data_IF_991375288282
#
_entry.id   IF_991375288282
#
_cell.length_a   1.000
_cell.length_b   1.000
_cell.length_c   1.000
_cell.angle_alpha   90.00
_cell.angle_beta   90.00
_cell.angle_gamma   90.00
#
_symmetry.space_group_name_H-M   'P 1'
#
loop_
_entity.id
_entity.type
_entity.pdbx_description
1 polymer ?
#
# COMPACT_ATOMS: atom_id res chain seq x y z
N UNK A 1 6.85 -14.13 5.79
CA UNK A 1 5.76 -12.93 6.14
C UNK A 1 6.07 -12.05 5.08
N UNK A 2 4.60 -11.89 4.42
CA UNK A 2 4.02 -11.47 2.98
C UNK A 2 4.40 -10.48 3.22
N UNK A 3 5.46 -9.30 1.86
CA UNK A 3 5.25 -8.00 1.79
C UNK A 3 3.74 -7.96 0.83
N UNK A 4 2.76 -7.08 1.15
CA UNK A 4 1.52 -6.69 0.11
C UNK A 4 2.55 -5.46 -1.27
N UNK A 5 2.50 -6.33 -2.06
CA UNK A 5 3.15 -5.89 -3.31
C UNK A 5 1.55 -5.64 -4.06
N UNK A 6 0.21 -5.61 -3.45
CA UNK A 6 -0.62 -5.63 -4.72
C UNK A 6 -1.76 -4.73 -3.41
N UNK A 7 -2.69 -3.92 -4.25
CA UNK A 7 -3.51 -3.51 -3.24
C UNK A 7 -5.15 -3.25 -4.74
N UNK A 8 -6.22 -3.59 -3.92
CA UNK A 8 -7.36 -2.72 -4.55
C UNK A 8 -7.21 -1.44 -4.64
N UNK A 9 -7.64 -0.79 -5.53
CA UNK A 9 -7.91 -0.12 -6.15
C UNK A 9 -8.67 0.99 -7.40
N UNK A 10 -10.14 1.56 -7.08
CA UNK A 10 -11.52 1.36 -7.73
C UNK A 10 -11.72 -0.04 -8.22
N UNK A 11 -11.71 -1.08 -7.40
CA UNK A 11 -12.39 -2.41 -7.86
C UNK A 11 -11.09 -3.43 -8.42
N UNK A 12 -10.05 -2.95 -8.96
CA UNK A 12 -8.96 -3.60 -10.00
C UNK A 12 -7.87 -3.67 -8.94
N UNK A 13 -7.25 -4.46 -9.19
CA UNK A 13 -6.27 -5.20 -8.64
C UNK A 13 -4.91 -4.39 -9.10
N UNK A 14 -4.06 -3.59 -8.52
CA UNK A 14 -3.09 -3.06 -8.85
C UNK A 14 -1.91 -2.74 -8.41
N UNK A 15 -0.74 -3.42 -8.60
CA UNK A 15 1.04 -3.41 -8.06
C UNK A 15 1.06 -2.09 -7.13
N UNK A 16 2.00 -2.25 -6.33
CA UNK A 16 2.52 -1.16 -5.61
C UNK A 16 3.24 -0.16 -6.53
N UNK A 17 4.07 -0.44 -7.52
CA UNK A 17 4.99 0.26 -8.50
C UNK A 17 3.74 0.92 -8.87
N UNK A 18 2.47 0.51 -9.34
CA UNK A 18 1.48 1.21 -9.82
C UNK A 18 1.13 2.35 -9.29
N UNK A 19 0.99 1.62 -8.01
CA UNK A 19 0.08 2.73 -7.11
C UNK A 19 1.06 3.90 -6.69
N UNK A 20 2.42 3.77 -6.82
CA UNK A 20 3.00 4.67 -6.34
C UNK A 20 3.20 5.87 -7.66
N UNK A 21 2.70 5.17 -8.50
CA UNK A 21 3.19 5.89 -9.58
C UNK A 21 1.84 7.04 -10.10
N UNK A 22 0.63 6.41 -9.95
CA UNK A 22 -0.79 6.79 -9.65
C UNK A 22 -0.74 8.27 -8.36
N UNK A 23 -0.05 7.98 -7.43
CA UNK A 23 0.49 8.78 -5.93
C UNK A 23 1.54 9.87 -6.38
N UNK A 24 2.34 9.54 -7.34
CA UNK A 24 3.62 10.79 -7.38
C UNK A 24 2.95 11.45 -8.68
N UNK A 25 2.00 11.36 -10.01
CA UNK A 25 1.43 11.97 -11.01
C UNK A 25 0.23 12.67 -10.79
N UNK A 26 -0.50 12.41 -9.05
CA UNK A 26 -1.86 13.13 -8.73
C UNK A 26 -1.44 14.28 -8.08
N UNK A 27 -1.78 15.50 -8.38
CA UNK A 27 -2.18 16.60 -8.00
C UNK A 27 -2.13 16.50 -6.08
N UNK A 28 -1.03 17.07 -5.76
CA UNK A 28 -1.15 17.45 -3.73
C UNK A 28 -2.59 17.09 -3.19
N UNK A 29 -3.55 17.89 -4.14
CA UNK A 29 -4.67 17.90 -3.32
C UNK A 29 -5.53 16.48 -3.69
N UNK A 30 -5.40 16.01 -4.79
CA UNK A 30 -5.98 14.35 -5.19
C UNK A 30 -5.26 13.03 -4.41
N UNK A 31 -4.26 13.53 -3.82
CA UNK A 31 -3.65 12.38 -3.57
C UNK A 31 -4.07 12.01 -1.95
N UNK A 32 -4.59 12.77 -1.55
CA UNK A 32 -5.56 12.37 -0.07
C UNK A 32 -6.50 11.46 -0.46
N UNK A 33 -7.13 11.70 -1.73
CA UNK A 33 -8.34 11.18 -2.24
C UNK A 33 -8.07 10.01 -2.60
N UNK A 34 -6.90 9.43 -3.09
CA UNK A 34 -6.42 8.11 -3.41
C UNK A 34 -6.71 7.32 -2.40
N UNK A 35 -7.66 6.28 -2.63
CA UNK A 35 -8.37 5.04 -1.32
C UNK A 35 -7.85 3.50 -2.34
N UNK A 36 -6.67 3.43 -1.54
CA UNK A 36 -5.82 2.64 -2.04
C UNK A 36 -6.43 1.42 -0.88
N UNK A 37 -7.02 0.10 -0.80
CA UNK A 37 -7.21 -0.95 -0.42
C UNK A 37 -6.83 -2.03 -0.34
N UNK A 38 -6.89 -2.84 1.02
CA UNK A 38 -5.64 -4.07 0.31
C UNK A 38 -6.84 -4.88 0.22
N UNK A 39 -6.55 -5.85 -0.75
CA UNK A 39 -7.15 -6.70 -1.60
C UNK A 39 -7.09 -8.05 -0.89
N UNK A 40 -6.80 -7.91 0.60
CA UNK A 40 -7.01 -9.19 1.23
C UNK A 40 -8.40 -9.28 2.28
N UNK A 41 -8.04 -7.84 3.11
CA UNK A 41 -8.63 -7.41 3.95
C UNK A 41 -10.05 -6.05 3.60
N UNK A 42 -9.62 -5.90 2.65
CA UNK A 42 -10.32 -4.65 2.45
C UNK A 42 -10.15 -3.12 2.85
N UNK A 43 -9.28 -2.90 3.90
CA UNK A 43 -8.68 -1.81 4.69
C UNK A 43 -7.91 -0.96 4.04
N UNK A 44 -8.32 -0.08 4.32
CA UNK A 44 -7.22 0.81 3.76
C UNK A 44 -5.79 0.84 3.99
N UNK A 45 -4.90 0.82 2.97
CA UNK A 45 -3.51 1.10 2.58
C UNK A 45 -2.99 1.79 2.15
N UNK A 46 -1.69 2.75 2.58
CA UNK A 46 -0.88 3.62 1.34
C UNK A 46 0.60 3.12 1.35
N UNK A 47 0.57 3.11 -0.37
CA UNK A 47 2.14 3.12 -0.86
C UNK A 47 3.05 3.82 0.08
N UNK A 48 3.93 2.67 0.35
CA UNK A 48 5.55 3.63 0.49
C UNK A 48 6.39 3.36 -0.50
N UNK A 49 7.42 4.16 -0.94
CA UNK A 49 8.13 3.91 -1.58
C UNK A 49 9.28 2.79 -1.31
N UNK A 50 9.95 2.34 -2.20
CA UNK A 50 11.33 1.57 -2.23
C UNK A 50 11.92 2.86 -1.49
N UNK A 51 13.16 1.91 -0.46
CA UNK A 51 14.11 2.88 -0.09
C UNK A 51 15.09 2.04 0.01
N UNK A 52 16.82 2.09 0.51
CA UNK A 52 17.59 1.65 0.37
C UNK A 52 17.35 0.38 0.34
N UNK A 53 17.17 -0.17 1.62
CA UNK A 53 16.73 -1.78 2.17
C UNK A 53 15.65 -2.23 2.23
N UNK A 54 14.47 -1.13 1.22
CA UNK A 54 13.06 -1.78 1.64
C UNK A 54 12.72 -1.75 0.13
N UNK A 55 12.15 -2.89 -0.43
CA UNK A 55 11.41 -2.80 -1.95
C UNK A 55 10.21 -1.99 -1.65
N UNK A 56 9.19 -1.55 -2.78
CA UNK A 56 7.94 -1.00 -2.38
C UNK A 56 6.61 -1.41 -2.30
N UNK A 57 5.94 -1.01 -1.03
CA UNK A 57 4.87 -2.14 -0.11
C UNK A 57 3.90 -1.07 0.27
N UNK A 58 3.05 -2.01 0.14
CA UNK A 58 1.59 -1.00 0.76
C UNK A 58 1.71 -1.43 2.50
N UNK A 59 1.28 -0.43 3.29
CA UNK A 59 1.20 -0.01 4.74
C UNK A 59 -0.41 -0.72 5.02
N UNK A 60 -0.83 -0.69 6.01
CA UNK A 60 -2.32 -0.86 6.53
C UNK A 60 -1.88 0.58 7.42
N UNK A 61 -2.98 1.86 6.88
CA UNK A 61 -3.14 3.27 7.91
C UNK A 61 -3.81 2.71 8.85
N UNK A 62 -4.50 1.93 9.68
CA UNK A 62 -4.62 1.30 10.60
C UNK A 62 -4.52 0.08 10.97
N UNK A 63 -3.74 -0.42 12.39
CA UNK A 63 -3.30 -1.41 13.08
C UNK A 63 -4.60 -2.45 12.21
N UNK A 64 -3.92 -3.46 11.93
CA UNK A 64 -4.80 -4.89 11.48
C UNK A 64 -4.12 -6.33 11.77
N UNK A 65 -4.05 -6.45 13.23
CA UNK A 65 -2.98 -7.55 13.34
C UNK A 65 -4.25 -8.99 12.65
N UNK A 66 -5.31 -8.83 11.98
CA UNK A 66 -6.18 -10.24 11.22
C UNK A 66 -5.64 -10.20 9.80
N UNK A 67 -4.54 -8.92 9.28
CA UNK A 67 -4.21 -9.40 7.73
C UNK A 67 -2.98 -10.06 8.31
N UNK A 68 -2.73 -10.97 6.85
CA UNK A 68 -1.91 -11.85 6.69
C UNK A 68 -0.30 -11.20 6.26
N UNK A 69 -0.79 -9.43 5.82
CA UNK A 69 -0.09 -8.55 5.22
C UNK A 69 -0.36 -7.55 6.65
N UNK A 70 1.07 -8.26 7.92
CA UNK A 70 1.17 -7.67 8.98
C UNK A 70 1.67 -6.18 8.42
N UNK A 71 1.69 -5.06 9.55
CA UNK A 71 1.94 -4.40 9.71
C UNK A 71 3.76 -4.46 10.31
N UNK A 72 4.41 -5.65 9.84
CA UNK A 72 5.31 -5.71 10.34
C UNK A 72 6.76 -5.28 9.64
N UNK A 73 7.22 -4.00 9.72
CA UNK A 73 8.14 -3.80 9.93
C UNK A 73 9.42 -4.12 10.66
N UNK A 74 9.65 -5.57 10.60
CA UNK A 74 10.58 -6.36 10.91
C UNK A 74 12.25 -5.39 10.25
N UNK A 75 12.55 -4.98 10.82
CA UNK A 75 13.58 -4.70 11.93
C UNK A 75 14.40 -6.02 11.29
N UNK A 76 15.58 -5.24 11.15
CA UNK A 76 17.36 -6.04 10.89
C UNK A 76 17.58 -5.70 11.65
#
# INVERSE_FOLDING_TARGET
MGKALQCKFFGHIISVEKALAIRDGAVTEYKKALLFECDKCGKPVRPRVAGDKHVAHFVHVKENPQCDYTDSALEY
#
